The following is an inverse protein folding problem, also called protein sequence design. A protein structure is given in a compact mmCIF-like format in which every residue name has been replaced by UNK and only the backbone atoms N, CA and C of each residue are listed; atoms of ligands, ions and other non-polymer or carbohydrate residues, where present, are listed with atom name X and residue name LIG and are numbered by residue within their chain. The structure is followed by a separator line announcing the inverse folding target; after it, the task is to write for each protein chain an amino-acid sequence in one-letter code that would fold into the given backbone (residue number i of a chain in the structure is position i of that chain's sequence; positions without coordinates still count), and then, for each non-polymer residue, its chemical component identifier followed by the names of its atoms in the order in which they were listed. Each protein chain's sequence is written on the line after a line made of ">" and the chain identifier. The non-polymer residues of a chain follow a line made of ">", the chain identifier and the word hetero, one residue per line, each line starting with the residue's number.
data_IF_879114194516
#
_entry.id   IF_879114194516
#
_cell.length_a   1.000
_cell.length_b   1.000
_cell.length_c   1.000
_cell.angle_alpha   90.00
_cell.angle_beta   90.00
_cell.angle_gamma   90.00
#
_symmetry.space_group_name_H-M   'P 1'
#
loop_
_entity.id
_entity.type
_entity.pdbx_description
1 polymer ?
#
# COMPACT_ATOMS: atom_id res chain seq x y z
N UNK A 1 16.25 -5.55 10.83
CA UNK A 1 16.16 -5.67 9.72
C UNK A 1 15.29 -4.03 9.40
N UNK A 2 15.39 -3.54 8.23
CA UNK A 2 14.79 -2.05 7.59
C UNK A 2 13.64 -2.71 7.07
N UNK A 3 12.91 -2.03 7.40
CA UNK A 3 11.25 -1.83 6.94
C UNK A 3 11.49 -0.79 6.04
N UNK A 4 10.83 -0.77 4.68
CA UNK A 4 10.69 0.01 3.77
C UNK A 4 9.09 0.60 3.96
N UNK A 5 9.04 1.79 4.32
CA UNK A 5 7.52 1.93 3.70
C UNK A 5 7.60 3.41 3.16
N UNK A 6 6.55 2.92 2.27
CA UNK A 6 5.84 3.54 0.51
C UNK A 6 4.87 4.58 1.30
N UNK A 7 5.02 5.58 1.07
CA UNK A 7 3.43 6.18 1.42
C UNK A 7 2.89 6.83 0.06
N UNK A 8 1.74 6.33 -0.21
CA UNK A 8 1.20 7.14 -1.16
C UNK A 8 0.16 8.09 -0.60
N UNK A 9 0.33 9.09 -1.28
CA UNK A 9 0.00 10.43 -1.23
C UNK A 9 -1.31 10.44 -2.36
N UNK A 10 -2.80 10.50 -1.97
CA UNK A 10 -3.76 10.96 -2.41
C UNK A 10 -4.93 12.23 -2.41
N UNK A 11 -5.32 12.90 -3.17
CA UNK A 11 -6.07 13.59 -2.84
C UNK A 11 -7.13 13.43 -1.96
N UNK A 12 -8.16 14.06 -1.31
CA UNK A 12 -8.97 13.90 -0.42
C UNK A 12 -10.39 13.43 -1.10
N UNK A 13 -10.63 13.84 -2.58
CA UNK A 13 -11.52 13.59 -2.84
C UNK A 13 -11.40 11.88 -3.69
N UNK A 14 -10.27 11.48 -3.92
CA UNK A 14 -9.43 9.99 -4.31
C UNK A 14 -9.79 9.03 -3.70
N UNK A 15 -9.43 9.60 -2.28
CA UNK A 15 -9.21 8.87 -1.32
C UNK A 15 -9.85 7.10 -1.32
N UNK A 16 -11.28 7.45 -1.61
CA UNK A 16 -12.59 6.56 -1.17
C UNK A 16 -12.29 5.38 -2.58
N UNK A 17 -11.96 5.68 -3.72
CA UNK A 17 -11.31 5.46 -4.96
C UNK A 17 -10.19 4.02 -4.76
N UNK A 18 -9.43 5.08 -3.64
CA UNK A 18 -7.95 3.98 -3.83
C UNK A 18 -8.34 3.11 -2.91
N UNK A 19 -8.90 3.11 -1.75
CA UNK A 19 -9.37 2.18 -0.65
C UNK A 19 -9.72 1.17 -1.20
N UNK A 20 -11.27 1.81 -2.35
CA UNK A 20 -11.95 0.39 -2.58
C UNK A 20 -13.24 0.11 -1.39
N UNK A 21 -14.47 -0.52 -2.02
CA UNK A 21 -15.34 -1.08 -0.88
C UNK A 21 -14.25 -1.65 -0.28
N UNK A 22 -14.97 -1.53 1.16
CA UNK A 22 -14.08 -2.14 2.46
C UNK A 22 -12.90 -2.50 2.47
N UNK A 23 -11.77 -1.19 1.59
CA UNK A 23 -10.29 -1.61 1.32
C UNK A 23 -9.90 -3.09 0.43
N UNK A 24 -10.89 -3.39 0.06
CA UNK A 24 -10.63 -4.14 -0.98
C UNK A 24 -9.21 -3.57 -1.80
N UNK A 25 -9.43 -2.58 -2.35
CA UNK A 25 -8.38 -2.16 -3.54
C UNK A 25 -7.50 -2.34 -2.91
N UNK A 26 -7.01 -1.23 -1.49
CA UNK A 26 -5.78 -1.15 -0.69
C UNK A 26 -5.13 -1.92 -0.30
N UNK A 27 -6.15 -3.39 -0.14
CA UNK A 27 -5.60 -4.53 0.67
C UNK A 27 -4.65 -5.48 -0.62
N UNK A 28 -5.05 -5.11 -1.76
CA UNK A 28 -4.24 -6.03 -3.02
C UNK A 28 -3.09 -4.77 -3.00
N UNK A 29 -3.18 -3.77 -3.41
CA UNK A 29 -1.92 -3.14 -3.10
C UNK A 29 -0.94 -4.04 -2.08
N UNK A 30 -1.25 -3.56 -1.00
CA UNK A 30 -0.83 -4.11 -0.13
C UNK A 30 0.04 -5.29 0.13
N UNK A 31 -1.22 -6.42 -0.29
CA UNK A 31 -0.83 -8.36 -0.89
C UNK A 31 0.97 -8.04 -2.16
N UNK A 32 0.40 -7.17 -3.46
CA UNK A 32 1.48 -7.57 -4.01
C UNK A 32 2.47 -6.62 -3.58
N UNK A 33 2.48 -5.57 -3.07
CA UNK A 33 3.80 -4.86 -2.42
C UNK A 33 4.79 -6.07 -1.19
N UNK A 34 3.68 -6.57 -0.72
CA UNK A 34 4.74 -7.30 0.58
C UNK A 34 5.46 -8.38 -0.56
N UNK A 35 4.73 -9.25 -1.39
CA UNK A 35 5.03 -10.21 -2.53
C UNK A 35 6.37 -9.84 -3.11
N UNK A 36 6.43 -8.62 -3.65
CA UNK A 36 7.30 -7.73 -4.27
C UNK A 36 8.67 -7.61 -3.40
N UNK A 37 8.19 -7.27 -2.05
CA UNK A 37 9.45 -6.80 -1.33
C UNK A 37 9.69 -8.57 -0.82
N UNK A 38 9.34 -9.42 -0.71
CA UNK A 38 10.07 -10.89 -0.37
C UNK A 38 10.72 -10.98 -1.49
N UNK A 39 10.30 -11.14 -2.33
CA UNK A 39 11.56 -10.95 -3.55
C UNK A 39 12.64 -10.42 -3.43
N UNK A 40 12.55 -9.76 -3.00
CA UNK A 40 14.29 -8.09 -2.80
C UNK A 40 14.84 -8.57 -1.54
N UNK A 41 14.02 -9.47 -0.80
CA UNK A 41 14.53 -9.72 0.60
C UNK A 41 14.25 -8.43 1.50
N UNK A 42 13.30 -8.00 1.32
CA UNK A 42 12.99 -6.64 1.83
C UNK A 42 11.72 -6.48 2.46
N UNK A 43 11.66 -5.92 3.50
CA UNK A 43 9.66 -5.61 4.50
C UNK A 43 9.53 -4.50 3.59
N UNK A 44 8.26 -4.78 3.16
CA UNK A 44 7.19 -3.22 2.47
C UNK A 44 6.14 -3.21 3.09
N UNK A 45 5.74 -1.88 3.21
CA UNK A 45 4.62 -1.36 3.77
C UNK A 45 3.92 -0.34 3.25
N UNK A 46 2.58 -0.46 2.93
CA UNK A 46 2.07 0.95 1.83
C UNK A 46 1.16 1.35 3.20
N UNK A 47 1.72 2.54 3.33
CA UNK A 47 0.68 3.36 3.91
C UNK A 47 -0.12 4.55 3.09
N UNK A 48 -1.01 4.61 3.21
CA UNK A 48 -2.53 5.83 2.03
C UNK A 48 -2.57 6.82 3.05
N UNK A 49 -2.34 7.95 2.59
CA UNK A 49 -2.44 9.69 2.78
C UNK A 49 -3.90 10.10 2.60
N UNK A 50 -4.09 11.36 2.59
CA UNK A 50 -5.57 12.07 2.21
C UNK A 50 -4.21 13.69 2.24
#
# INVERSE_FOLDING_TARGET
>A
ERTTVDELRVEQSDLGKVIGKQGKTARSMRTILSAAGTKLGKRCVLEILE
#
